data_IF_765984731128
#
_entry.id   IF_765984731128
#
_cell.length_a   1.000
_cell.length_b   1.000
_cell.length_c   1.000
_cell.angle_alpha   90.00
_cell.angle_beta   90.00
_cell.angle_gamma   90.00
#
_symmetry.space_group_name_H-M   'P 1'
#
loop_
_entity.id
_entity.type
_entity.pdbx_description
1 polymer ?
#
# COMPACT_ATOMS: atom_id res chain seq x y z
N UNK A 1 11.50 -1.91 18.63
CA UNK A 1 10.40 -0.92 17.83
C UNK A 1 9.57 -0.62 18.16
N UNK A 2 8.98 0.83 18.73
CA UNK A 2 7.48 0.90 19.23
C UNK A 2 6.47 0.61 18.01
N UNK A 3 5.80 0.20 18.37
CA UNK A 3 4.00 -0.51 17.86
C UNK A 3 3.52 1.19 16.53
N UNK A 4 3.91 2.38 16.88
CA UNK A 4 3.47 3.21 16.05
C UNK A 4 4.32 3.57 15.38
N UNK A 5 6.30 3.31 15.83
CA UNK A 5 7.31 3.52 14.38
C UNK A 5 6.62 2.76 13.69
N UNK A 6 6.35 1.31 13.82
CA UNK A 6 6.20 -0.07 12.77
C UNK A 6 4.97 0.52 11.92
N UNK A 7 3.65 1.28 12.65
CA UNK A 7 2.62 1.92 12.02
C UNK A 7 2.95 2.34 10.82
N UNK A 8 3.90 3.73 10.94
CA UNK A 8 4.35 4.77 10.23
C UNK A 8 5.46 4.58 9.30
N UNK A 9 6.19 3.21 9.61
CA UNK A 9 6.90 2.74 8.64
C UNK A 9 5.95 1.96 7.32
N UNK A 10 5.33 1.48 7.91
CA UNK A 10 4.72 0.80 6.64
C UNK A 10 3.77 2.07 5.63
N UNK A 11 3.13 2.69 6.68
CA UNK A 11 1.95 3.67 5.75
C UNK A 11 3.36 4.28 4.98
N UNK A 12 4.44 4.35 5.38
CA UNK A 12 5.31 5.54 4.45
C UNK A 12 5.73 4.62 3.08
N UNK A 13 6.55 3.23 3.70
CA UNK A 13 6.84 2.07 2.49
C UNK A 13 5.40 1.99 1.65
N UNK A 14 3.93 1.79 1.83
CA UNK A 14 3.16 1.55 1.08
C UNK A 14 2.54 3.16 0.36
N UNK A 15 2.52 4.14 1.24
CA UNK A 15 2.44 5.22 0.06
C UNK A 15 3.74 5.89 -1.13
N UNK A 16 4.68 5.14 -0.86
CA UNK A 16 5.96 5.11 -1.85
C UNK A 16 5.59 4.61 -2.94
N UNK A 17 5.74 3.05 -2.52
CA UNK A 17 5.26 1.63 -3.38
C UNK A 17 4.13 2.20 -4.50
N UNK A 18 2.83 2.65 -3.61
CA UNK A 18 2.06 3.37 -4.62
C UNK A 18 2.26 4.37 -5.75
N UNK A 19 3.09 4.95 -5.24
CA UNK A 19 3.47 6.18 -6.33
C UNK A 19 4.54 5.23 -7.23
N UNK A 20 4.38 4.44 -7.37
CA UNK A 20 5.22 3.59 -8.89
C UNK A 20 3.95 2.79 -9.52
N UNK A 21 2.38 2.89 -8.97
CA UNK A 21 1.55 2.36 -10.11
C UNK A 21 1.77 3.04 -11.58
N UNK A 22 1.35 2.48 -12.43
CA UNK A 22 1.83 2.85 -13.74
C UNK A 22 0.34 4.41 -14.46
N UNK A 23 -0.50 4.77 -13.43
CA UNK A 23 -1.72 5.75 -14.13
C UNK A 23 -1.32 6.48 -12.75
N UNK A 24 -1.79 7.64 -12.76
CA UNK A 24 -2.12 8.60 -11.48
C UNK A 24 -3.23 8.06 -10.65
N UNK A 25 -4.25 7.84 -11.75
CA UNK A 25 -5.74 7.52 -11.01
C UNK A 25 -5.77 6.13 -9.89
N UNK A 26 -4.49 5.53 -10.55
CA UNK A 26 -4.24 4.10 -9.51
C UNK A 26 -3.38 4.48 -7.97
N UNK A 27 -2.47 5.03 -8.50
CA UNK A 27 -1.80 6.28 -7.35
C UNK A 27 -2.44 6.34 -6.09
N UNK A 28 -3.32 7.95 -7.06
CA UNK A 28 -4.19 8.24 -6.05
C UNK A 28 -5.25 7.38 -5.21
N UNK A 29 -5.85 6.13 -5.91
CA UNK A 29 -6.53 5.85 -4.99
C UNK A 29 -6.04 4.87 -4.05
N UNK A 30 -5.27 4.10 -4.32
CA UNK A 30 -4.05 3.87 -3.44
C UNK A 30 -4.24 4.44 -2.06
N UNK A 31 -3.39 5.44 -2.67
CA UNK A 31 -2.96 6.52 -1.34
C UNK A 31 -3.95 7.25 -0.68
N UNK A 32 -5.24 7.24 -0.97
CA UNK A 32 -6.44 7.44 -0.88
C UNK A 32 -6.99 6.60 0.38
N UNK A 33 -6.99 5.27 -0.34
CA UNK A 33 -7.88 4.42 0.63
C UNK A 33 -6.72 4.36 1.66
N UNK A 34 -4.84 4.19 1.60
CA UNK A 34 -4.44 4.17 2.81
C UNK A 34 -4.37 4.79 4.12
N UNK A 35 -4.77 5.98 3.45
CA UNK A 35 -5.10 7.21 4.11
C UNK A 35 -6.42 7.35 5.30
N UNK A 36 -7.81 6.62 4.31
CA UNK A 36 -8.76 6.58 5.34
C UNK A 36 -8.83 4.88 6.33
N UNK A 37 -8.13 3.91 6.00
CA UNK A 37 -7.97 3.05 6.92
C UNK A 37 -7.03 2.93 8.09
N UNK A 38 -5.75 3.92 8.30
CA UNK A 38 -5.12 4.90 9.04
C UNK A 38 -5.85 5.85 9.83
N UNK A 39 -6.92 6.28 9.22
CA UNK A 39 -7.33 7.89 9.83
C UNK A 39 -8.76 6.64 10.84
N UNK A 40 -9.37 5.77 10.04
CA UNK A 40 -10.31 5.00 10.53
C UNK A 40 -9.77 4.26 11.56
N UNK A 41 -8.42 3.70 12.20
CA UNK A 41 -8.16 3.27 13.30
C UNK A 41 -6.79 3.86 14.15
N UNK A 42 -7.15 5.09 14.04
CA UNK A 42 -5.75 6.08 14.61
C UNK A 42 -6.47 6.14 16.00
N UNK A 43 -7.25 5.87 16.43
CA UNK A 43 -7.74 5.90 17.78
C UNK A 43 -8.19 4.54 18.70
N UNK A 44 -7.01 3.36 17.79
CA UNK A 44 -7.18 1.77 18.16
C UNK A 44 -6.36 1.83 19.33
N UNK A 45 -7.03 0.86 20.54
CA UNK A 45 -5.47 1.16 21.82
C UNK A 45 -5.46 -0.11 22.09
N UNK A 46 -6.47 -1.12 21.45
CA UNK A 46 -6.34 -2.96 21.99
C UNK A 46 -5.08 -3.23 21.23
N UNK A 47 -3.93 -3.75 22.34
CA UNK A 47 -2.98 -4.20 21.07
C UNK A 47 -2.61 -5.09 20.75
N UNK A 48 -4.01 -6.48 21.16
CA UNK A 48 -3.72 -7.44 19.97
C UNK A 48 -4.50 -6.83 18.69
N UNK A 49 -5.78 -6.21 18.45
CA UNK A 49 -5.79 -5.35 17.27
C UNK A 49 -5.32 -4.32 16.52
N UNK A 50 -4.17 -3.83 17.33
CA UNK A 50 -3.25 -3.04 16.80
C UNK A 50 -2.21 -3.72 16.11
N UNK A 51 -1.62 -5.10 16.79
CA UNK A 51 -0.50 -6.02 16.21
C UNK A 51 -0.89 -6.34 14.90
N UNK A 52 -2.83 -7.16 14.97
CA UNK A 52 -3.60 -7.33 13.52
C UNK A 52 -3.00 -6.45 12.29
N UNK A 53 -3.79 -5.29 12.60
CA UNK A 53 -3.81 -4.57 11.78
C UNK A 53 -1.80 -4.33 11.11
N UNK A 54 -0.71 -4.58 12.24
CA UNK A 54 0.80 -4.16 11.33
C UNK A 54 0.81 -5.28 10.60
N UNK A 55 0.06 -6.44 11.15
CA UNK A 55 -0.14 -7.63 10.36
C UNK A 55 -0.40 -7.37 8.39
N UNK A 56 -1.83 -6.76 8.78
CA UNK A 56 -2.42 -6.88 7.35
C UNK A 56 -1.59 -5.46 6.49
N UNK A 57 -0.95 -4.33 7.28
CA UNK A 57 -0.28 -3.60 6.09
C UNK A 57 0.73 -4.08 5.85
N UNK A 58 1.79 -4.71 6.28
CA UNK A 58 2.62 -5.95 5.54
C UNK A 58 2.14 -7.01 4.61
N UNK A 59 1.04 -7.44 5.11
CA UNK A 59 0.60 -8.35 3.69
C UNK A 59 0.15 -7.24 2.21
N UNK A 60 -0.63 -5.67 3.19
CA UNK A 60 -1.05 -5.42 1.89
C UNK A 60 0.42 -4.42 1.09
N UNK A 61 1.23 -4.64 2.04
CA UNK A 61 2.44 -3.93 1.35
C UNK A 61 3.08 -5.04 0.05
N UNK A 62 3.48 -6.04 0.52
CA UNK A 62 3.67 -7.62 -0.18
C UNK A 62 2.57 -7.71 -1.45
N UNK A 63 1.44 -7.64 -1.40
CA UNK A 63 0.58 -7.28 -2.20
C UNK A 63 0.77 -6.48 -3.40
N UNK A 64 0.71 -4.75 -2.65
CA UNK A 64 1.40 -3.86 -3.98
C UNK A 64 2.38 -3.39 -4.35
N UNK A 65 3.40 -4.12 -4.10
CA UNK A 65 4.99 -4.47 -4.75
C UNK A 65 4.41 -5.39 -5.50
N UNK A 66 3.81 -7.04 -5.69
CA UNK A 66 3.72 -7.96 -6.47
C UNK A 66 2.91 -6.62 -7.70
N UNK A 67 1.74 -6.04 -7.07
CA UNK A 67 0.87 -5.49 -8.20
C UNK A 67 1.65 -4.44 -9.01
N UNK A 68 2.36 -3.80 -8.55
CA UNK A 68 3.61 -2.58 -9.27
C UNK A 68 3.77 -3.26 -10.39
N UNK A 69 4.90 -4.79 -9.73
CA UNK A 69 6.25 -5.29 -10.58
C UNK A 69 5.27 -5.88 -11.90
N UNK A 70 3.72 -6.28 -11.46
CA UNK A 70 3.13 -6.85 -12.45
C UNK A 70 2.53 -6.04 -13.38
N UNK A 71 2.22 -4.90 -13.03
CA UNK A 71 1.50 -3.75 -14.42
C UNK A 71 2.64 -2.99 -14.67
N UNK A 72 3.74 -2.81 -14.17
CA UNK A 72 5.45 -2.13 -14.69
C UNK A 72 5.47 -3.20 -15.96
N UNK A 73 5.63 -4.72 -15.89
CA UNK A 73 6.12 -5.83 -16.84
C UNK A 73 4.29 -5.39 -18.03
N UNK A 74 3.49 -5.52 -17.77
CA UNK A 74 2.17 -5.42 -18.46
C UNK A 74 2.48 -4.68 -19.56
N UNK A 75 2.48 -3.18 -18.81
CA UNK A 75 2.74 -2.08 -19.72
C UNK A 75 3.92 -1.08 -20.34
N UNK A 76 4.76 -2.33 -20.31
CA UNK A 76 6.10 -2.11 -20.89
C UNK A 76 6.51 -3.44 -22.10
N UNK A 77 5.22 -4.23 -22.28
CA UNK A 77 5.19 -4.95 -23.16
C UNK A 77 4.75 -4.54 -24.58
N UNK A 78 5.48 -4.47 -25.66
CA UNK A 78 5.64 -3.75 -26.98
C UNK A 78 3.66 -4.48 -27.73
N UNK A 79 3.51 -5.67 -27.29
CA UNK A 79 2.36 -5.89 -28.01
C UNK A 79 1.00 -5.53 -26.88
N UNK A 80 0.98 -4.54 -25.92
CA UNK A 80 -0.41 -3.74 -25.27
C UNK A 80 -0.93 -3.05 -25.78
N UNK A 81 0.05 -2.53 -26.78
CA UNK A 81 -0.78 -1.34 -27.46
C UNK A 81 -1.47 -1.83 -28.84
N UNK A 82 -1.35 -2.87 -29.47
CA UNK A 82 -1.67 -3.42 -30.84
C UNK A 82 -3.16 -4.11 -29.97
N UNK A 83 -4.03 -4.01 -29.44
CA UNK A 83 -5.55 -4.93 -29.27
C UNK A 83 -6.24 -3.24 -29.18
#
# INVERSE_FOLDING_TARGET
MSTRQQALSFYRKIYRTAGLMPTKDRTEFVRRRLRGEYDQYRHETNPARIEFLIKVADTQLDTLEIQVAHFSRVFSSPSYHNQ
#
